data_IF_369790680712
#
_entry.id   IF_369790680712
#
_cell.length_a   1.000
_cell.length_b   1.000
_cell.length_c   1.000
_cell.angle_alpha   90.00
_cell.angle_beta   90.00
_cell.angle_gamma   90.00
#
_symmetry.space_group_name_H-M   'P 1'
#
loop_
_entity.id
_entity.type
_entity.pdbx_description
1 polymer ?
#
# COMPACT_ATOMS: atom_id res chain seq x y z
N UNK A 1 -5.35 32.32 -65.83
CA UNK A 1 -5.39 32.45 -64.77
C UNK A 1 -5.69 31.71 -63.64
N UNK A 2 -4.05 30.96 -63.17
CA UNK A 2 -4.52 29.99 -62.65
C UNK A 2 -3.71 31.29 -61.19
N UNK A 3 -4.95 31.26 -60.03
CA UNK A 3 -4.56 31.81 -58.56
C UNK A 3 -4.08 30.63 -57.47
N UNK A 4 -2.31 31.14 -57.59
CA UNK A 4 -1.69 30.02 -56.52
C UNK A 4 -2.20 30.98 -54.95
N UNK A 5 -2.87 30.22 -54.32
CA UNK A 5 -3.50 30.55 -53.24
C UNK A 5 -2.12 29.93 -51.95
N UNK A 6 -1.14 30.64 -51.77
CA UNK A 6 0.11 30.95 -50.80
C UNK A 6 -0.99 31.44 -49.53
N UNK A 7 -0.69 29.40 -49.30
CA UNK A 7 -1.24 29.50 -47.34
C UNK A 7 -0.04 30.08 -46.64
N UNK A 8 -0.26 31.14 -46.07
CA UNK A 8 0.41 31.71 -45.20
C UNK A 8 1.27 30.70 -44.32
N UNK A 9 2.77 30.43 -44.60
CA UNK A 9 3.71 29.56 -43.59
C UNK A 9 3.52 30.49 -41.63
N UNK A 10 3.22 31.57 -42.06
CA UNK A 10 3.53 31.73 -41.02
C UNK A 10 2.03 31.77 -39.94
N UNK A 11 1.24 31.53 -40.34
CA UNK A 11 0.08 30.55 -39.44
C UNK A 11 0.50 29.10 -38.67
N UNK A 12 0.97 28.92 -39.66
CA UNK A 12 1.34 27.53 -39.18
C UNK A 12 2.39 26.77 -37.97
N UNK A 13 3.25 28.42 -38.37
CA UNK A 13 4.38 28.59 -37.55
C UNK A 13 3.66 29.04 -36.17
N UNK A 14 2.98 30.31 -36.12
CA UNK A 14 1.86 30.47 -35.17
C UNK A 14 1.56 29.89 -34.30
N UNK A 15 0.64 29.06 -34.89
CA UNK A 15 -0.40 27.52 -34.48
C UNK A 15 0.55 26.29 -33.71
N UNK A 16 2.40 26.31 -34.06
CA UNK A 16 3.38 25.36 -33.42
C UNK A 16 4.17 26.00 -32.38
N UNK A 17 4.21 27.67 -32.45
CA UNK A 17 4.80 28.28 -31.33
C UNK A 17 3.43 28.16 -30.04
N UNK A 18 1.97 28.29 -30.56
CA UNK A 18 0.98 27.98 -28.94
C UNK A 18 0.88 26.62 -28.86
N UNK A 19 1.39 25.78 -29.57
CA UNK A 19 1.63 24.46 -28.76
C UNK A 19 1.93 23.89 -28.06
N UNK A 20 3.19 24.47 -27.53
CA UNK A 20 4.22 24.49 -26.36
C UNK A 20 3.79 24.60 -25.23
N UNK A 21 2.78 25.40 -24.98
CA UNK A 21 2.44 26.45 -23.87
C UNK A 21 1.32 25.43 -23.04
N UNK A 22 2.09 24.88 -22.49
CA UNK A 22 1.48 24.38 -20.76
C UNK A 22 1.18 25.28 -19.55
N UNK A 23 -0.20 25.56 -19.09
CA UNK A 23 -0.46 26.47 -18.14
C UNK A 23 -0.31 26.03 -16.75
N UNK A 24 0.27 24.53 -16.77
CA UNK A 24 0.85 23.93 -15.60
C UNK A 24 1.30 24.45 -14.76
N UNK A 25 1.53 24.49 -13.38
CA UNK A 25 2.99 25.28 -12.73
C UNK A 25 4.15 24.49 -13.17
N UNK A 26 5.55 25.60 -12.77
CA UNK A 26 7.02 24.34 -12.54
C UNK A 26 6.58 23.83 -11.29
N UNK A 27 6.94 22.31 -11.09
CA UNK A 27 6.62 21.92 -10.35
C UNK A 27 8.25 22.32 -9.44
N UNK A 28 8.50 22.10 -8.12
CA UNK A 28 9.79 22.20 -7.26
C UNK A 28 8.78 21.52 -6.07
N UNK A 29 10.11 20.98 -5.44
CA UNK A 29 10.26 20.13 -4.77
C UNK A 29 9.79 20.89 -3.24
N UNK A 30 8.63 20.32 -2.51
CA UNK A 30 8.79 21.02 -1.31
C UNK A 30 9.82 20.36 -0.49
N UNK A 31 10.35 21.45 0.42
CA UNK A 31 11.64 21.81 1.55
C UNK A 31 11.47 20.83 2.67
N UNK A 32 11.32 19.84 3.07
CA UNK A 32 10.68 19.35 4.54
C UNK A 32 12.09 19.43 5.39
N UNK A 33 11.71 19.85 6.60
CA UNK A 33 12.64 20.40 7.81
C UNK A 33 13.10 18.91 8.20
N UNK A 34 13.97 18.26 8.09
CA UNK A 34 13.90 16.53 8.59
C UNK A 34 15.80 16.72 9.12
N UNK A 35 16.04 15.73 9.93
CA UNK A 35 17.44 16.12 10.01
C UNK A 35 17.96 14.91 8.81
N UNK A 36 19.19 15.48 8.73
CA UNK A 36 20.14 14.92 7.40
C UNK A 36 20.30 13.54 8.17
N UNK A 37 20.95 13.17 9.41
CA UNK A 37 21.11 12.02 9.51
C UNK A 37 20.03 11.01 10.87
N UNK A 38 20.40 9.98 10.53
CA UNK A 38 19.47 9.38 12.00
C UNK A 38 20.14 9.21 13.35
N UNK A 39 20.30 10.25 14.02
CA UNK A 39 21.61 9.98 15.47
C UNK A 39 21.48 8.69 15.89
N UNK A 40 21.08 7.57 15.77
CA UNK A 40 21.11 6.38 16.72
C UNK A 40 22.20 5.17 16.05
N UNK A 41 22.26 5.45 14.29
CA UNK A 41 23.07 4.97 14.00
C UNK A 41 24.78 5.51 12.97
N UNK A 42 25.83 5.18 13.36
CA UNK A 42 26.77 5.80 13.16
C UNK A 42 27.03 4.62 12.11
N UNK A 43 26.56 5.90 10.84
CA UNK A 43 26.65 5.12 9.38
C UNK A 43 27.99 4.06 9.12
N UNK A 44 27.78 3.02 9.12
CA UNK A 44 28.55 1.90 8.01
C UNK A 44 28.47 1.35 6.96
N UNK A 45 29.23 1.39 5.96
CA UNK A 45 29.34 0.50 4.89
C UNK A 45 28.45 -0.59 4.81
N UNK A 46 27.42 -1.00 3.42
CA UNK A 46 26.67 -2.09 3.45
C UNK A 46 25.30 -2.21 2.48
N UNK A 47 25.20 -3.73 2.13
CA UNK A 47 23.56 -3.16 1.11
C UNK A 47 22.88 -2.08 1.43
N UNK A 48 22.50 -1.11 1.37
CA UNK A 48 20.96 -0.53 1.41
C UNK A 48 19.81 -1.32 1.59
N UNK A 49 18.73 -1.07 2.54
CA UNK A 49 17.84 -2.00 2.64
C UNK A 49 16.86 -2.21 1.63
N UNK A 50 16.15 -0.88 0.72
CA UNK A 50 15.99 -1.16 -0.52
C UNK A 50 16.41 -1.93 -1.42
N UNK A 51 18.27 -2.21 -1.82
CA UNK A 51 18.93 -2.90 -2.70
C UNK A 51 18.96 -4.55 -1.93
N UNK A 52 18.77 -5.10 -1.12
CA UNK A 52 19.20 -6.01 -0.47
C UNK A 52 17.49 -6.84 -0.22
N UNK A 53 17.42 -8.04 -0.76
CA UNK A 53 16.88 -8.55 -1.01
C UNK A 53 15.41 -9.44 0.16
N UNK A 54 14.62 -9.65 0.06
CA UNK A 54 13.80 -10.11 1.03
C UNK A 54 14.15 -11.88 0.90
N UNK A 55 15.06 -12.27 0.38
CA UNK A 55 15.18 -13.78 0.37
C UNK A 55 16.72 -14.33 0.92
N UNK A 56 17.61 -12.81 0.97
CA UNK A 56 18.38 -12.75 1.58
C UNK A 56 18.77 -12.05 3.03
N UNK A 57 18.00 -11.00 3.01
CA UNK A 57 17.53 -10.70 4.47
C UNK A 57 16.81 -11.94 5.71
N UNK A 58 15.86 -12.80 5.25
CA UNK A 58 15.19 -13.91 6.05
C UNK A 58 15.58 -14.61 6.22
N UNK A 59 16.52 -15.60 7.04
CA UNK A 59 16.73 -16.70 7.10
C UNK A 59 15.98 -17.82 6.80
N UNK A 60 14.51 -17.84 7.17
CA UNK A 60 14.06 -19.12 7.10
C UNK A 60 13.05 -19.41 5.51
N UNK A 61 13.39 -20.92 5.36
CA UNK A 61 12.66 -21.26 3.60
C UNK A 61 11.26 -21.28 4.19
N UNK A 62 11.11 -21.59 5.57
CA UNK A 62 9.03 -21.37 5.50
C UNK A 62 8.95 -20.36 5.05
N UNK A 63 9.46 -19.14 5.85
CA UNK A 63 9.33 -17.88 5.22
C UNK A 63 8.86 -17.05 4.26
N UNK A 64 10.37 -17.94 3.45
CA UNK A 64 10.17 -17.52 2.12
C UNK A 64 8.99 -17.93 1.31
N UNK A 65 8.35 -19.44 1.76
CA UNK A 65 7.55 -19.77 0.81
C UNK A 65 6.05 -19.26 1.62
N UNK A 66 6.11 -18.86 2.67
CA UNK A 66 4.92 -17.62 3.03
C UNK A 66 4.64 -16.40 2.30
N UNK A 67 5.84 -15.70 2.24
CA UNK A 67 5.97 -14.25 1.38
C UNK A 67 5.67 -14.83 0.04
N UNK A 68 6.27 -15.75 -0.55
CA UNK A 68 5.66 -15.91 -2.23
C UNK A 68 4.39 -16.28 -2.54
N UNK A 69 3.77 -17.00 -1.72
CA UNK A 69 2.26 -17.24 -1.36
C UNK A 69 1.44 -15.97 -0.93
N UNK A 70 2.02 -15.57 -0.64
CA UNK A 70 1.25 -13.81 -0.14
C UNK A 70 1.32 -13.45 -1.43
N UNK A 71 2.77 -13.35 -1.78
CA UNK A 71 2.47 -12.16 -3.02
C UNK A 71 2.12 -12.61 -4.13
N UNK A 72 1.59 -13.83 -4.21
CA UNK A 72 0.61 -14.33 -5.52
C UNK A 72 -0.72 -14.14 -5.05
N UNK A 73 -1.06 -14.28 -3.94
CA UNK A 73 -2.70 -14.28 -3.48
C UNK A 73 -3.17 -13.15 -3.20
N UNK A 74 -2.18 -12.77 -2.15
CA UNK A 74 -3.21 -11.63 -1.50
C UNK A 74 -3.70 -10.71 -1.90
N UNK A 75 -4.91 -10.22 -1.01
CA UNK A 75 -6.16 -9.95 -1.76
C UNK A 75 -5.86 -8.10 -1.72
N UNK A 76 -5.42 -8.06 -0.50
CA UNK A 76 -5.14 -6.03 -0.71
C UNK A 76 -4.15 -6.20 -1.96
N UNK A 77 -2.68 -6.74 -1.78
CA UNK A 77 -2.27 -6.46 -2.88
C UNK A 77 -2.58 -6.55 -4.33
N UNK A 78 -3.16 -7.58 -4.34
CA UNK A 78 -4.31 -7.80 -5.80
C UNK A 78 -5.43 -6.39 -5.65
N UNK A 79 -6.09 -6.13 -5.01
CA UNK A 79 -6.78 -4.73 -4.93
C UNK A 79 -6.06 -3.96 -5.41
N UNK A 80 -4.50 -3.70 -4.61
CA UNK A 80 -3.81 -2.15 -4.96
C UNK A 80 -3.19 -2.42 -6.26
N UNK A 81 -3.08 -3.61 -6.67
CA UNK A 81 -2.67 -4.08 -8.28
C UNK A 81 -3.98 -3.48 -9.26
N UNK A 82 -5.04 -3.90 -9.34
CA UNK A 82 -6.32 -3.44 -9.67
C UNK A 82 -6.67 -2.32 -9.59
N UNK A 83 -6.71 -1.50 -8.82
CA UNK A 83 -6.96 -0.01 -8.56
C UNK A 83 -5.61 0.59 -9.64
N UNK A 84 -4.01 -0.01 -9.90
CA UNK A 84 -3.05 0.68 -10.37
C UNK A 84 -3.83 0.40 -12.20
N UNK A 85 -4.19 -0.49 -12.30
CA UNK A 85 -4.76 -0.86 -13.41
C UNK A 85 -6.16 0.20 -14.01
N UNK A 86 -6.72 0.22 -13.04
CA UNK A 86 -8.58 0.76 -13.79
C UNK A 86 -7.37 2.52 -13.59
N UNK A 87 -6.86 3.53 -12.79
CA UNK A 87 -5.82 4.35 -13.14
C UNK A 87 -5.57 4.38 -14.49
N UNK A 88 -4.73 3.24 -14.80
CA UNK A 88 -4.16 3.16 -15.94
C UNK A 88 -5.04 3.30 -17.33
N UNK A 89 -6.41 2.75 -17.27
CA UNK A 89 -7.77 3.31 -18.02
C UNK A 89 -7.95 4.42 -17.76
N UNK A 90 -8.22 4.79 -16.71
CA UNK A 90 -8.50 6.45 -16.83
C UNK A 90 -7.79 7.20 -17.49
N UNK A 91 -6.11 7.23 -17.30
CA UNK A 91 -5.19 7.51 -17.94
C UNK A 91 -5.45 7.76 -19.43
N UNK A 92 -5.91 6.71 -19.75
CA UNK A 92 -6.22 6.15 -21.42
C UNK A 92 -7.24 6.86 -21.77
N UNK A 93 -8.13 6.83 -21.15
CA UNK A 93 -9.58 7.80 -21.54
C UNK A 93 -9.20 9.64 -21.56
N UNK A 94 -8.19 9.88 -20.57
CA UNK A 94 -8.20 11.40 -20.41
C UNK A 94 -7.42 11.80 -21.81
N UNK A 95 -6.21 10.68 -22.19
CA UNK A 95 -5.80 10.43 -22.90
C UNK A 95 -6.50 11.12 -24.46
N UNK A 96 -7.20 9.88 -24.66
CA UNK A 96 -8.56 9.84 -25.99
C UNK A 96 -8.74 10.93 -26.22
N UNK A 97 -9.12 12.38 -25.30
CA UNK A 97 -9.91 13.49 -25.10
C UNK A 97 -8.80 14.00 -26.34
N UNK A 98 -7.69 13.94 -26.45
CA UNK A 98 -6.78 14.80 -27.53
C UNK A 98 -7.22 14.40 -29.11
N UNK A 99 -7.94 13.49 -29.09
CA UNK A 99 -8.41 13.21 -30.14
C UNK A 99 -9.64 13.22 -30.60
N UNK A 100 -10.05 13.68 -31.84
CA UNK A 100 -11.78 13.64 -31.92
C UNK A 100 -12.42 11.97 -31.97
N UNK A 101 -13.62 12.37 -31.38
CA UNK A 101 -14.36 11.05 -31.61
C UNK A 101 -14.95 11.36 -32.73
N UNK A 102 -15.11 9.74 -33.50
CA UNK A 102 -16.17 9.43 -34.67
C UNK A 102 -16.70 8.79 -34.09
N UNK A 103 -18.48 9.20 -34.50
CA UNK A 103 -19.51 8.47 -34.34
C UNK A 103 -20.41 8.17 -35.85
N UNK A 104 -21.08 6.85 -36.05
CA UNK A 104 -22.42 6.50 -36.65
C UNK A 104 -23.57 7.06 -36.18
N UNK A 105 -24.29 8.24 -36.72
CA UNK A 105 -25.87 8.69 -35.92
C UNK A 105 -26.91 8.06 -36.80
N UNK A 106 -27.93 8.00 -36.46
CA UNK A 106 -29.10 7.93 -37.37
C UNK A 106 -29.63 8.30 -36.87
N UNK A 107 -30.93 9.15 -37.25
CA UNK A 107 -32.28 9.73 -36.88
C UNK A 107 -33.32 9.75 -37.79
N UNK A 108 -34.62 9.42 -37.35
CA UNK A 108 -35.88 9.75 -37.56
C UNK A 108 -36.85 10.80 -36.79
N UNK A 109 -37.71 11.50 -37.88
CA UNK A 109 -38.51 12.50 -36.95
C UNK A 109 -39.75 12.96 -37.79
N UNK A 110 -41.33 12.46 -37.01
CA UNK A 110 -42.18 12.42 -38.01
C UNK A 110 -42.93 13.48 -36.83
N UNK A 111 -43.02 14.68 -37.17
CA UNK A 111 -43.72 15.54 -36.11
C UNK A 111 -45.17 16.55 -37.27
N UNK A 112 -45.93 16.12 -36.24
CA UNK A 112 -47.41 17.33 -36.79
C UNK A 112 -46.82 18.76 -35.70
N UNK A 113 -47.12 19.83 -36.80
CA UNK A 113 -46.60 21.29 -35.99
C UNK A 113 -48.35 21.84 -36.57
N UNK A 114 -48.96 22.23 -35.27
CA UNK A 114 -49.81 22.85 -35.53
C UNK A 114 -49.95 24.33 -36.93
N UNK A 115 -51.27 24.33 -36.92
CA UNK A 115 -51.40 25.23 -38.56
C UNK A 115 -50.97 26.84 -37.89
N UNK A 116 -50.98 27.26 -37.08
CA UNK A 116 -50.51 28.51 -36.17
C UNK A 116 -49.14 29.03 -35.96
N UNK A 117 -48.67 27.41 -35.81
CA UNK A 117 -46.91 27.38 -35.43
C UNK A 117 -46.40 27.17 -37.00
N UNK A 118 -46.81 27.37 -38.42
CA UNK A 118 -46.29 26.88 -39.79
C UNK A 118 -46.60 28.34 -40.79
N UNK A 119 -47.34 28.48 -39.82
CA UNK A 119 -48.12 30.10 -41.13
C UNK A 119 -49.04 29.62 -41.92
N UNK A 120 -49.59 28.47 -42.14
CA UNK A 120 -50.50 27.80 -43.44
C UNK A 120 -51.60 28.30 -42.48
N UNK A 121 -52.04 27.53 -41.40
CA UNK A 121 -53.13 27.67 -41.08
C UNK A 121 -54.27 26.35 -40.98
N UNK A 122 -53.25 25.67 -41.72
CA UNK A 122 -53.36 23.86 -41.68
C UNK A 122 -52.32 23.07 -40.73
N UNK A 123 -52.19 22.12 -39.92
CA UNK A 123 -51.71 21.19 -39.34
C UNK A 123 -51.10 20.19 -40.54
N UNK A 124 -49.28 20.25 -40.54
CA UNK A 124 -48.12 19.86 -41.44
C UNK A 124 -47.72 18.90 -41.37
N UNK A 125 -47.66 17.45 -41.35
CA UNK A 125 -47.20 16.76 -40.92
C UNK A 125 -45.44 16.71 -41.69
N UNK A 126 -44.23 16.65 -41.25
CA UNK A 126 -43.08 17.00 -41.56
C UNK A 126 -42.18 15.75 -41.17
N UNK A 127 -41.41 15.18 -42.18
CA UNK A 127 -40.53 13.88 -41.76
C UNK A 127 -39.50 14.20 -42.07
N UNK A 128 -38.29 13.96 -41.51
CA UNK A 128 -37.05 13.57 -41.53
C UNK A 128 -35.87 12.51 -41.37
N UNK A 129 -35.28 11.85 -42.02
CA UNK A 129 -34.68 11.03 -42.01
C UNK A 129 -32.86 11.05 -42.16
N UNK A 130 -31.71 10.64 -41.26
CA UNK A 130 -30.76 11.22 -41.70
C UNK A 130 -29.83 9.83 -41.12
N UNK A 131 -28.10 9.64 -42.11
CA UNK A 131 -27.73 8.62 -41.62
C UNK A 131 -26.38 9.40 -41.81
N UNK A 132 -25.39 8.98 -41.02
CA UNK A 132 -23.69 9.60 -41.06
C UNK A 132 -23.00 9.32 -40.11
N UNK A 133 -21.65 9.85 -40.41
CA UNK A 133 -20.79 9.79 -40.08
C UNK A 133 -20.06 11.40 -39.35
N UNK A 134 -19.45 11.36 -37.98
CA UNK A 134 -19.49 12.77 -37.66
C UNK A 134 -18.43 12.68 -36.47
N UNK A 135 -17.85 13.41 -36.06
CA UNK A 135 -16.99 14.43 -34.82
C UNK A 135 -17.99 15.46 -34.24
N UNK A 136 -18.00 15.08 -32.95
CA UNK A 136 -19.39 15.84 -32.55
C UNK A 136 -18.12 16.90 -31.59
N UNK A 137 -18.21 18.13 -31.54
CA UNK A 137 -17.85 19.14 -30.25
C UNK A 137 -16.45 18.94 -30.01
N UNK A 138 -15.25 17.87 -30.77
CA UNK A 138 -13.62 18.36 -30.59
C UNK A 138 -13.21 19.56 -30.27
N UNK A 139 -12.54 19.59 -28.90
CA UNK A 139 -12.11 20.76 -28.19
C UNK A 139 -10.99 20.89 -28.64
N UNK A 140 -10.37 21.86 -29.92
CA UNK A 140 -8.90 21.84 -29.89
C UNK A 140 -8.00 22.49 -28.75
N UNK A 141 -7.17 21.82 -27.82
CA UNK A 141 -6.26 22.31 -26.93
C UNK A 141 -5.21 23.10 -27.35
N UNK A 142 -5.62 24.76 -27.49
CA UNK A 142 -4.90 25.66 -27.56
C UNK A 142 -3.82 26.09 -26.23
N UNK A 143 -5.03 26.21 -25.42
CA UNK A 143 -4.11 26.17 -24.14
C UNK A 143 -4.05 25.33 -22.85
N UNK A 144 -3.84 23.94 -23.13
CA UNK A 144 -3.56 22.98 -22.24
C UNK A 144 -4.44 22.33 -21.35
N UNK A 145 -5.56 22.71 -21.82
CA UNK A 145 -6.76 22.16 -20.86
C UNK A 145 -7.01 20.79 -20.56
N UNK A 146 -6.49 20.24 -21.65
CA UNK A 146 -6.96 18.60 -22.38
C UNK A 146 -5.92 17.43 -22.10
N UNK A 147 -4.29 18.78 -22.37
CA UNK A 147 -2.73 18.09 -22.02
C UNK A 147 -2.88 18.23 -20.28
N UNK A 148 -3.47 19.09 -19.31
CA UNK A 148 -2.90 19.33 -18.16
C UNK A 148 -3.87 18.11 -17.71
N UNK A 149 -5.17 17.86 -18.03
CA UNK A 149 -5.93 16.76 -17.73
C UNK A 149 -5.36 15.24 -17.63
N UNK A 150 -4.97 14.94 -18.79
CA UNK A 150 -4.10 14.33 -19.25
C UNK A 150 -3.07 13.55 -18.46
N UNK A 151 -2.64 14.69 -18.22
CA UNK A 151 -1.12 14.90 -17.47
C UNK A 151 -1.42 14.67 -16.06
N UNK A 152 -2.54 15.40 -15.46
CA UNK A 152 -3.60 14.92 -14.16
C UNK A 152 -3.59 13.55 -13.72
N UNK A 153 -4.26 12.60 -14.96
CA UNK A 153 -4.32 11.47 -14.92
C UNK A 153 -3.47 10.58 -14.96
N UNK A 154 -2.28 10.42 -15.54
CA UNK A 154 -0.99 10.10 -15.65
C UNK A 154 -0.49 10.18 -14.43
N UNK A 155 -0.44 11.40 -13.57
CA UNK A 155 -0.15 11.40 -12.17
C UNK A 155 -0.78 10.81 -11.32
N UNK A 156 -2.03 10.61 -11.42
CA UNK A 156 -3.34 9.78 -10.91
C UNK A 156 -2.53 8.00 -11.28
N UNK A 157 -2.34 7.83 -12.23
CA UNK A 157 -1.94 6.28 -12.13
C UNK A 157 -0.19 5.83 -11.80
N UNK A 158 0.63 7.09 -11.30
CA UNK A 158 2.35 6.94 -10.76
C UNK A 158 1.94 6.42 -9.40
N UNK A 159 0.90 7.45 -8.74
CA UNK A 159 0.24 7.61 -7.42
C UNK A 159 0.26 5.91 -6.79
N UNK A 160 -1.18 5.65 -7.99
CA UNK A 160 -1.85 4.41 -7.42
C UNK A 160 -0.81 3.08 -7.30
N UNK A 161 0.37 3.46 -8.93
CA UNK A 161 1.48 2.35 -8.86
C UNK A 161 2.21 2.28 -7.63
N UNK A 162 2.75 3.59 -7.29
CA UNK A 162 3.44 3.66 -6.09
C UNK A 162 2.61 2.81 -4.60
N UNK A 163 1.40 3.42 -4.88
CA UNK A 163 0.61 3.01 -3.43
C UNK A 163 0.54 1.76 -3.62
N UNK A 164 0.55 0.38 -4.62
CA UNK A 164 0.63 -1.05 -4.60
C UNK A 164 1.90 -1.16 -4.20
N UNK A 165 2.87 -0.89 -4.96
CA UNK A 165 4.58 -0.97 -4.31
C UNK A 165 4.78 -0.38 -2.77
N UNK A 166 3.79 0.47 -2.24
CA UNK A 166 3.83 0.13 -0.76
C UNK A 166 2.99 -1.00 -0.31
N UNK A 167 1.90 -1.10 -0.43
CA UNK A 167 1.16 -2.56 -0.25
C UNK A 167 2.09 -3.49 -0.42
N UNK A 168 2.84 -3.68 -1.25
CA UNK A 168 4.18 -4.79 -1.74
C UNK A 168 5.02 -4.76 -0.40
N UNK A 169 5.58 -4.21 -0.08
CA UNK A 169 6.61 -3.75 1.06
C UNK A 169 6.12 -4.31 2.57
N UNK A 170 4.57 -3.95 3.14
CA UNK A 170 3.75 -3.93 4.35
C UNK A 170 3.21 -5.23 3.90
N UNK A 171 2.87 -5.94 3.15
CA UNK A 171 2.71 -7.10 2.56
C UNK A 171 3.76 -8.13 2.93
N UNK A 172 5.15 -8.17 2.25
CA UNK A 172 5.88 -8.89 3.06
C UNK A 172 6.51 -8.72 4.41
N UNK A 173 6.60 -7.36 4.63
CA UNK A 173 6.49 -7.30 6.56
C UNK A 173 5.45 -7.48 7.36
N UNK A 174 4.30 -7.89 7.12
CA UNK A 174 3.23 -8.53 7.52
C UNK A 174 3.56 -9.84 7.91
N UNK A 175 3.92 -10.45 6.98
CA UNK A 175 3.65 -11.96 6.75
C UNK A 175 5.01 -12.24 7.61
N UNK A 176 6.38 -11.55 7.32
CA UNK A 176 7.16 -11.96 8.49
C UNK A 176 6.73 -12.22 10.19
N UNK A 177 6.12 -10.59 10.31
CA UNK A 177 5.38 -10.34 11.96
C UNK A 177 4.72 -11.50 12.14
N UNK A 178 3.82 -12.15 11.32
CA UNK A 178 2.27 -12.90 11.34
C UNK A 178 3.33 -14.38 11.48
N UNK A 179 4.39 -14.66 10.77
CA UNK A 179 4.89 -16.10 11.37
C UNK A 179 6.04 -16.28 12.30
N UNK A 180 6.68 -14.69 12.35
CA UNK A 180 7.37 -14.78 13.90
C UNK A 180 6.29 -14.83 15.07
N UNK A 181 5.21 -14.40 15.27
CA UNK A 181 4.07 -14.90 16.03
C UNK A 181 3.67 -15.80 16.09
N UNK A 182 3.47 -17.13 15.10
CA UNK A 182 3.25 -18.23 15.20
C UNK A 182 4.34 -18.65 15.99
N UNK A 183 5.66 -18.25 15.48
CA UNK A 183 6.70 -19.14 15.80
C UNK A 183 6.49 -19.19 16.91
N UNK A 184 6.43 -17.72 18.04
CA UNK A 184 6.66 -17.25 19.31
C UNK A 184 5.43 -18.54 19.83
N UNK A 185 3.92 -18.26 19.06
CA UNK A 185 2.98 -19.50 20.13
C UNK A 185 3.52 -20.35 20.14
N UNK A 186 3.93 -21.02 19.00
CA UNK A 186 4.87 -22.39 19.10
C UNK A 186 5.62 -22.77 20.15
N UNK A 187 6.21 -21.86 20.44
CA UNK A 187 7.57 -21.73 21.71
C UNK A 187 7.23 -21.67 22.84
N UNK A 188 6.10 -21.02 23.01
CA UNK A 188 5.09 -20.92 24.31
C UNK A 188 4.14 -22.07 24.52
N UNK A 189 3.76 -22.27 23.37
CA UNK A 189 2.90 -23.45 23.96
C UNK A 189 3.78 -24.52 24.62
N UNK A 190 5.08 -25.13 23.80
CA UNK A 190 6.11 -25.47 24.12
C UNK A 190 6.18 -25.44 25.91
N UNK A 191 6.23 -24.42 26.08
CA UNK A 191 7.00 -23.72 27.31
C UNK A 191 5.95 -23.71 28.30
N UNK A 192 4.44 -23.93 28.03
CA UNK A 192 3.66 -24.16 28.77
C UNK A 192 3.00 -25.83 28.90
N UNK A 193 3.76 -26.28 28.19
CA UNK A 193 4.09 -27.86 27.97
C UNK A 193 4.58 -28.72 29.02
N UNK A 194 5.49 -27.90 29.00
CA UNK A 194 6.77 -28.57 29.95
C UNK A 194 6.44 -28.41 31.16
N UNK A 195 5.53 -26.98 31.31
CA UNK A 195 5.27 -26.48 33.21
C UNK A 195 4.11 -27.65 33.58
N UNK A 196 3.31 -27.81 32.63
CA UNK A 196 2.18 -28.60 33.02
C UNK A 196 2.97 -30.08 33.15
N UNK A 197 3.85 -30.48 32.49
CA UNK A 197 3.98 -31.75 33.10
C UNK A 197 4.73 -31.67 34.34
N UNK A 198 5.56 -31.14 34.57
CA UNK A 198 6.11 -30.58 35.64
C UNK A 198 5.07 -30.76 37.25
N UNK A 199 4.26 -29.75 37.24
CA UNK A 199 3.20 -29.86 38.00
C UNK A 199 2.27 -30.94 38.28
N UNK A 200 2.55 -32.42 36.91
CA UNK A 200 1.98 -32.85 36.95
C UNK A 200 2.34 -34.46 37.92
N UNK A 201 3.76 -34.05 37.52
CA UNK A 201 4.74 -34.93 38.53
C UNK A 201 4.79 -34.30 40.20
N UNK A 202 5.09 -33.38 40.38
CA UNK A 202 4.54 -32.63 41.32
C UNK A 202 3.01 -33.20 42.22
N UNK A 203 2.02 -32.80 41.43
CA UNK A 203 1.25 -33.46 42.07
C UNK A 203 0.98 -34.65 42.83
N UNK A 204 1.25 -35.96 41.58
CA UNK A 204 1.42 -37.26 41.98
C UNK A 204 2.27 -37.58 43.14
N UNK A 205 3.50 -36.69 43.23
CA UNK A 205 4.48 -36.67 44.36
C UNK A 205 3.28 -36.63 45.36
N UNK A 206 2.86 -35.30 45.78
CA UNK A 206 2.08 -34.62 46.61
C UNK A 206 0.73 -35.68 46.96
N UNK A 207 0.14 -36.67 46.11
CA UNK A 207 -0.18 -37.40 46.52
C UNK A 207 0.46 -38.51 47.06
N UNK A 208 1.03 -39.07 46.55
CA UNK A 208 1.47 -39.95 47.55
C UNK A 208 2.39 -39.69 48.58
N UNK A 209 2.75 -38.68 49.03
CA UNK A 209 2.96 -38.13 50.32
C UNK A 209 1.65 -37.53 51.34
N UNK A 210 0.77 -37.30 50.31
CA UNK A 210 -0.36 -36.84 51.83
C UNK A 210 -1.12 -38.41 52.02
N UNK A 211 -1.49 -39.60 51.11
CA UNK A 211 -1.62 -41.19 51.31
C UNK A 211 -1.11 -41.21 52.65
N UNK A 212 0.47 -41.22 52.69
CA UNK A 212 1.97 -41.21 53.53
C UNK A 212 1.38 -40.22 55.04
N UNK A 213 0.47 -39.61 55.24
CA UNK A 213 0.56 -38.81 56.11
C UNK A 213 1.92 -37.86 55.96
N UNK A 214 2.36 -37.39 55.09
CA UNK A 214 3.21 -36.96 55.18
C UNK A 214 2.82 -35.04 54.88
N UNK A 215 2.39 -35.24 54.22
CA UNK A 215 1.72 -33.48 53.95
C UNK A 215 -0.01 -33.47 54.10
N UNK A 216 -0.82 -31.97 54.55
CA UNK A 216 -1.91 -31.94 54.67
C UNK A 216 -2.63 -31.58 53.63
N UNK A 217 -3.98 -32.02 53.77
CA UNK A 217 -4.45 -32.02 52.96
C UNK A 217 -4.94 -30.54 52.16
N UNK A 218 -4.50 -29.23 52.92
CA UNK A 218 -4.41 -28.31 52.34
C UNK A 218 -3.20 -27.94 51.28
N UNK A 219 -2.20 -28.43 51.65
CA UNK A 219 -1.13 -28.72 50.77
C UNK A 219 -1.26 -29.37 49.16
N UNK A 220 -2.24 -30.54 49.47
CA UNK A 220 -2.59 -31.60 48.10
C UNK A 220 -3.59 -30.45 47.50
N UNK A 221 -4.76 -29.79 48.43
CA UNK A 221 -5.48 -28.69 47.27
C UNK A 221 -5.04 -28.10 46.51
N UNK A 222 -3.60 -26.99 47.38
CA UNK A 222 -2.51 -26.25 46.65
C UNK A 222 -2.23 -26.89 45.56
N UNK A 223 -1.21 -28.18 45.59
CA UNK A 223 -1.09 -28.72 43.98
C UNK A 223 -2.04 -28.68 43.27
N UNK A 224 -3.33 -29.11 43.29
CA UNK A 224 -4.47 -29.72 42.69
C UNK A 224 -4.65 -28.27 41.97
N UNK A 225 -5.22 -27.36 42.65
CA UNK A 225 -5.03 -25.78 41.94
C UNK A 225 -4.17 -25.04 41.05
N UNK A 226 -2.64 -25.92 41.31
CA UNK A 226 -1.64 -25.44 40.34
C UNK A 226 -1.71 -25.99 39.01
N UNK A 227 -1.70 -27.51 39.15
CA UNK A 227 -2.18 -28.14 37.81
C UNK A 227 -3.04 -27.75 37.40
N UNK A 228 -4.26 -27.50 37.74
CA UNK A 228 -5.71 -26.59 37.15
C UNK A 228 -5.31 -25.21 36.36
N UNK A 229 -5.09 -24.75 36.75
CA UNK A 229 -3.91 -23.31 35.81
C UNK A 229 -2.88 -23.39 35.29
N UNK A 230 -2.02 -24.86 35.33
CA UNK A 230 -1.39 -25.21 34.31
C UNK A 230 -2.01 -25.60 33.12
N UNK A 231 -3.02 -26.46 33.01
CA UNK A 231 -4.05 -26.88 32.02
C UNK A 231 -4.31 -25.81 31.44
N UNK A 232 -5.33 -24.66 32.35
CA UNK A 232 -6.04 -23.57 31.81
C UNK A 232 -4.74 -22.95 30.79
N UNK A 233 -3.85 -22.67 31.06
CA UNK A 233 -2.48 -21.96 30.48
C UNK A 233 -2.08 -22.64 29.25
N UNK A 234 -1.49 -23.92 29.36
CA UNK A 234 -1.63 -24.37 27.86
C UNK A 234 -2.61 -24.46 27.04
N UNK A 235 -4.19 -24.98 27.34
CA UNK A 235 -5.29 -24.67 26.40
C UNK A 235 -5.53 -22.92 25.88
N UNK A 236 -4.84 -22.17 26.72
CA UNK A 236 -4.52 -20.80 26.60
C UNK A 236 -3.67 -20.87 25.23
N UNK A 237 -2.42 -21.45 25.55
CA UNK A 237 -1.42 -20.92 24.62
C UNK A 237 -1.64 -22.17 23.04
N UNK A 238 -2.52 -23.48 23.33
CA UNK A 238 -2.96 -23.70 21.93
C UNK A 238 -3.87 -22.97 21.39
N UNK A 239 -4.70 -22.10 21.76
CA UNK A 239 -5.45 -21.35 21.33
C UNK A 239 -4.82 -20.01 20.45
N UNK A 240 -3.34 -19.68 21.03
CA UNK A 240 -3.04 -18.71 20.39
C UNK A 240 -2.28 -18.88 19.64
N UNK A 241 -1.78 -20.59 19.47
CA UNK A 241 -1.33 -20.70 18.09
C UNK A 241 -2.11 -21.21 16.73
N UNK A 242 -3.12 -21.43 17.13
CA UNK A 242 -4.64 -21.93 16.27
C UNK A 242 -4.73 -20.72 15.73
N UNK A 243 -4.91 -19.76 16.29
CA UNK A 243 -5.45 -17.85 15.96
C UNK A 243 -3.80 -17.45 14.92
N UNK A 244 -2.87 -17.51 15.60
CA UNK A 244 -1.53 -17.15 14.56
C UNK A 244 -1.62 -17.79 13.69
N UNK A 245 -1.63 -19.24 13.14
CA UNK A 245 -2.36 -19.75 12.09
C UNK A 245 -3.04 -19.25 11.35
N UNK A 246 -4.12 -18.92 11.79
CA UNK A 246 -5.07 -18.31 10.85
C UNK A 246 -5.13 -17.28 10.55
N UNK A 247 -4.81 -15.91 11.18
CA UNK A 247 -3.84 -15.05 10.46
C UNK A 247 -3.09 -15.18 9.42
N UNK A 248 -2.28 -15.72 9.52
CA UNK A 248 -1.18 -16.35 8.32
C UNK A 248 -1.61 -16.56 7.00
N UNK A 249 -2.83 -18.04 7.44
CA UNK A 249 -4.25 -18.13 6.02
C UNK A 249 -4.87 -17.18 5.94
N UNK A 250 -5.30 -16.09 6.51
CA UNK A 250 -5.65 -14.83 5.68
C UNK A 250 -4.79 -14.25 4.58
N UNK A 251 -3.31 -13.53 5.40
CA UNK A 251 -2.20 -12.88 4.46
C UNK A 251 -1.98 -13.89 3.49
N UNK A 252 -1.77 -14.91 3.07
CA UNK A 252 -1.82 -15.83 2.21
C UNK A 252 -2.83 -16.45 1.42
N UNK A 253 -4.08 -15.83 1.73
CA UNK A 253 -5.80 -16.12 1.06
C UNK A 253 -5.86 -17.48 0.90
N UNK A 254 -5.67 -18.69 1.33
CA UNK A 254 -5.57 -20.07 1.77
C UNK A 254 -5.22 -20.59 2.98
N UNK A 255 -5.41 -21.63 3.50
CA UNK A 255 -4.56 -22.94 4.15
C UNK A 255 -3.52 -23.05 4.41
N UNK A 256 -2.41 -22.62 4.79
CA UNK A 256 -0.90 -23.20 5.42
C UNK A 256 -1.04 -24.63 4.30
N UNK A 257 -0.18 -24.34 3.59
CA UNK A 257 0.38 -25.56 3.22
C UNK A 257 1.37 -26.93 4.39
N UNK A 258 0.35 -28.10 4.48
CA UNK A 258 1.00 -29.09 5.04
C UNK A 258 2.83 -29.23 4.51
N UNK A 259 3.07 -28.89 3.15
CA UNK A 259 4.47 -29.63 2.75
C UNK A 259 6.03 -28.11 2.91
N UNK A 260 5.19 -27.70 3.96
CA UNK A 260 6.27 -26.39 4.54
C UNK A 260 7.11 -27.05 4.56
N UNK A 261 8.66 -26.30 4.23
CA UNK A 261 9.77 -26.99 4.88
C UNK A 261 9.83 -26.07 6.33
N UNK A 262 10.67 -26.99 7.22
CA UNK A 262 10.39 -26.80 8.82
C UNK A 262 11.05 -25.55 9.47
N UNK A 263 10.04 -24.70 10.15
CA UNK A 263 10.64 -23.47 10.63
C UNK A 263 12.43 -23.26 11.22
N UNK A 264 12.70 -22.18 11.07
CA UNK A 264 14.45 -21.83 12.33
C UNK A 264 13.26 -21.78 13.11
N UNK A 265 14.30 -21.72 14.60
CA UNK A 265 14.02 -21.29 16.06
C UNK A 265 14.02 -19.63 15.50
N UNK A 266 13.01 -19.21 16.62
CA UNK A 266 13.06 -17.81 16.74
C UNK A 266 14.27 -16.88 16.87
N UNK A 267 15.49 -17.85 16.79
CA UNK A 267 16.59 -16.58 17.30
C UNK A 267 17.60 -16.98 15.70
N UNK A 268 17.07 -17.63 15.02
CA UNK A 268 17.84 -18.10 13.47
C UNK A 268 17.25 -17.28 12.53
N UNK A 269 16.10 -16.22 12.70
CA UNK A 269 14.85 -15.66 11.74
C UNK A 269 15.91 -14.76 10.42
N UNK A 270 16.84 -14.57 10.47
CA UNK A 270 17.60 -13.49 9.87
C UNK A 270 18.63 -13.84 9.65
N UNK A 271 19.08 -13.75 8.09
CA UNK A 271 20.50 -14.05 7.59
C UNK A 271 21.15 -12.62 7.82
N UNK A 272 21.02 -11.46 7.86
CA UNK A 272 22.02 -10.31 8.42
C UNK A 272 21.13 -9.71 9.48
N UNK A 273 22.19 -9.57 10.33
CA UNK A 273 22.41 -8.98 12.07
C UNK A 273 21.87 -7.96 11.90
N UNK A 274 22.44 -6.79 10.89
CA UNK A 274 22.36 -5.31 11.41
C UNK A 274 21.88 -4.79 9.58
N UNK A 275 21.23 -3.77 9.66
CA UNK A 275 20.52 -3.02 8.75
C UNK A 275 21.83 -1.75 8.85
N UNK A 276 22.14 -1.42 7.87
CA UNK A 276 22.88 0.27 7.96
C UNK A 276 21.94 0.82 7.41
N UNK A 277 21.63 1.12 8.58
CA UNK A 277 20.98 2.71 8.60
C UNK A 277 21.58 3.95 8.43
N UNK A 278 23.07 3.87 8.16
CA UNK A 278 23.95 5.41 8.15
C UNK A 278 23.74 6.18 7.12
N UNK A 279 22.62 6.25 6.36
CA UNK A 279 21.96 7.04 5.20
C UNK A 279 21.18 8.26 5.76
N UNK A 280 21.75 8.87 4.94
CA UNK A 280 21.22 10.91 4.66
C UNK A 280 19.67 10.35 4.69
N UNK A 281 18.46 11.35 5.26
CA UNK A 281 16.87 11.59 4.79
C UNK A 281 17.18 10.78 3.51
N UNK A 282 18.05 11.53 2.85
CA UNK A 282 17.79 11.07 1.11
C UNK A 282 17.20 9.62 1.04
N UNK A 283 17.55 8.94 1.56
CA UNK A 283 17.38 7.57 1.45
C UNK A 283 15.52 6.97 1.47
N UNK A 284 14.86 7.83 2.34
CA UNK A 284 13.27 8.32 2.62
C UNK A 284 12.33 8.78 1.30
N UNK A 285 13.10 9.54 0.50
CA UNK A 285 13.03 10.04 -0.56
C UNK A 285 12.48 8.72 -1.75
N UNK A 286 13.43 7.74 -2.03
CA UNK A 286 12.69 6.46 -2.47
C UNK A 286 11.65 5.54 -2.30
N UNK A 287 11.46 5.82 -1.08
CA UNK A 287 9.99 4.81 -0.27
C UNK A 287 8.91 5.26 -1.34
N UNK A 288 8.10 3.96 -1.71
CA UNK A 288 7.00 4.38 -2.01
C UNK A 288 6.04 4.55 -1.84
N UNK A 289 5.89 5.52 -0.44
CA UNK A 289 4.27 5.64 0.34
C UNK A 289 4.95 7.43 0.22
N UNK A 290 6.20 7.75 0.42
CA UNK A 290 6.63 9.57 -0.01
C UNK A 290 6.78 9.84 -2.06
N UNK A 291 6.72 8.97 -2.63
CA UNK A 291 6.49 9.05 -4.09
C UNK A 291 5.22 9.05 -4.56
N UNK A 292 4.27 8.45 -3.56
CA UNK A 292 3.03 8.47 -3.84
C UNK A 292 2.53 9.65 -3.81
N UNK A 293 3.08 10.35 -2.72
CA UNK A 293 2.54 11.78 -2.29
C UNK A 293 3.23 13.04 -3.14
N UNK A 294 4.63 12.11 -3.88
CA UNK A 294 4.51 13.40 -4.61
C UNK A 294 4.04 13.48 -5.85
N UNK A 295 3.80 11.63 -6.66
CA UNK A 295 2.96 12.02 -7.44
C UNK A 295 1.37 12.82 -7.19
N UNK A 296 0.83 12.59 -6.23
CA UNK A 296 -0.17 13.32 -6.03
C UNK A 296 -0.18 14.97 -5.91
N UNK A 297 0.91 15.53 -5.31
CA UNK A 297 1.42 16.84 -5.77
C UNK A 297 1.60 17.08 -6.81
N UNK A 298 1.98 16.47 -7.53
CA UNK A 298 2.12 16.53 -9.57
C UNK A 298 0.74 16.83 -10.23
N UNK A 299 -0.04 15.62 -9.68
CA UNK A 299 -1.61 16.11 -9.79
C UNK A 299 -1.84 16.80 -9.74
N UNK A 300 -2.10 17.50 -8.51
CA UNK A 300 -2.47 18.76 -8.20
C UNK A 300 -2.05 19.90 -8.90
N UNK A 301 -0.69 20.14 -9.24
CA UNK A 301 -0.26 21.41 -9.92
C UNK A 301 -0.70 20.91 -11.77
N UNK A 302 -1.03 19.72 -12.44
CA UNK A 302 -1.38 19.61 -13.23
C UNK A 302 -3.14 20.04 -13.30
N UNK A 303 -3.73 19.98 -12.33
CA UNK A 303 -4.95 20.51 -12.11
C UNK A 303 -5.37 22.27 -12.23
N UNK A 304 -4.48 22.57 -11.50
CA UNK A 304 -4.17 24.14 -11.63
C UNK A 304 -3.99 24.36 -12.84
N UNK A 305 -3.22 24.02 -13.74
CA UNK A 305 -3.16 23.85 -15.58
C UNK A 305 -4.47 24.08 -15.81
N UNK A 306 -5.05 22.87 -15.81
CA UNK A 306 -6.42 22.90 -15.93
C UNK A 306 -7.34 24.04 -16.05
N UNK A 307 -7.23 24.54 -14.84
CA UNK A 307 -8.20 25.31 -14.17
C UNK A 307 -7.58 26.99 -14.82
N UNK A 308 -6.11 27.30 -14.78
CA UNK A 308 -5.64 27.99 -15.86
C UNK A 308 -6.34 28.08 -16.92
N UNK A 309 -6.26 26.90 -17.61
CA UNK A 309 -6.83 27.49 -19.34
C UNK A 309 -8.45 27.25 -19.83
N UNK A 310 -8.97 27.29 -18.55
CA UNK A 310 -10.21 27.45 -18.36
C UNK A 310 -10.64 28.95 -18.69
N UNK A 311 -9.62 29.98 -18.57
CA UNK A 311 -9.65 31.53 -18.50
C UNK A 311 -9.52 31.87 -20.16
N UNK A 312 -9.18 31.00 -20.85
CA UNK A 312 -8.94 30.96 -22.29
C UNK A 312 -9.79 30.83 -22.95
N UNK A 313 -10.60 31.37 -24.41
CA UNK A 313 -11.29 30.47 -25.45
C UNK A 313 -11.16 29.30 -25.60
N UNK A 314 -12.30 28.46 -25.98
CA UNK A 314 -12.87 26.94 -25.98
C UNK A 314 -12.97 27.16 -27.60
N UNK A 315 -12.33 26.62 -28.51
CA UNK A 315 -12.53 26.11 -29.76
C UNK A 315 -13.08 24.81 -29.89
N UNK A 316 -14.53 24.62 -30.57
CA UNK A 316 -14.86 23.17 -30.76
C UNK A 316 -15.51 23.03 -32.20
N UNK A 317 -14.77 21.74 -32.72
CA UNK A 317 -15.01 21.36 -33.92
C UNK A 317 -16.11 20.45 -34.29
N UNK A 318 -17.13 20.68 -34.61
CA UNK A 318 -18.32 19.28 -35.10
C UNK A 318 -18.51 19.49 -36.68
N UNK A 319 -18.60 18.26 -37.43
CA UNK A 319 -17.99 17.81 -38.50
C UNK A 319 -18.79 16.72 -38.74
N UNK A 320 -20.00 17.05 -39.87
CA UNK A 320 -20.60 15.24 -40.18
C UNK A 320 -20.87 15.65 -41.86
N UNK A 321 -20.60 14.25 -42.29
CA UNK A 321 -20.83 13.51 -43.81
C UNK A 321 -21.87 12.70 -43.56
N UNK A 322 -23.19 12.60 -44.61
CA UNK A 322 -24.04 11.32 -44.73
C UNK A 322 -24.60 11.78 -45.81
N UNK A 323 -26.12 11.20 -45.45
CA UNK A 323 -27.43 11.10 -46.04
C UNK A 323 -28.68 11.57 -45.82
N UNK A 324 -29.42 12.75 -46.19
CA UNK A 324 -30.86 12.93 -45.53
C UNK A 324 -31.95 13.02 -46.77
N UNK A 325 -32.93 12.70 -45.99
CA UNK A 325 -34.18 13.01 -46.99
C UNK A 325 -35.37 12.62 -45.95
N UNK A 326 -35.82 13.31 -46.40
CA UNK A 326 -38.03 13.55 -46.25
C UNK A 326 -38.99 12.12 -45.91
N UNK A 327 -38.20 11.89 -46.86
CA UNK A 327 -38.74 9.81 -47.17
C UNK A 327 -38.01 8.79 -46.91
N UNK A 328 -38.12 8.08 -46.00
CA UNK A 328 -37.21 6.68 -45.17
C UNK A 328 -36.29 5.98 -46.90
N UNK A 329 -37.69 5.37 -47.39
CA UNK A 329 -37.06 5.05 -48.64
C UNK A 329 -36.18 5.95 -49.79
N UNK A 330 -35.98 7.39 -49.66
CA UNK A 330 -35.20 7.84 -50.24
C UNK A 330 -33.64 7.91 -49.72
N UNK A 331 -33.76 7.41 -48.75
CA UNK A 331 -32.42 7.74 -47.93
C UNK A 331 -30.89 8.02 -48.73
N UNK A 332 -30.95 6.88 -48.93
CA UNK A 332 -29.53 6.37 -50.14
C UNK A 332 -29.40 6.79 -51.61
N UNK A 333 -30.33 7.46 -52.09
CA UNK A 333 -30.76 7.54 -53.64
C UNK A 333 -29.53 9.16 -53.64
N UNK A 334 -29.16 8.87 -55.23
CA UNK A 334 -27.75 9.89 -55.27
C UNK A 334 -28.51 11.30 -55.56
N UNK A 335 -27.69 12.45 -54.39
CA UNK A 335 -28.60 13.59 -54.57
C UNK A 335 -28.59 14.21 -53.21
N UNK A 336 -28.63 13.02 -52.20
CA UNK A 336 -29.35 13.01 -50.67
C UNK A 336 -28.12 13.08 -49.97
N UNK A 337 -26.69 13.24 -50.56
CA UNK A 337 -25.93 13.56 -49.94
C UNK A 337 -25.72 15.14 -48.93
N UNK A 338 -25.35 14.50 -47.69
CA UNK A 338 -24.91 16.29 -47.06
C UNK A 338 -23.87 16.33 -46.47
N UNK A 339 -23.30 17.53 -45.90
CA UNK A 339 -22.35 17.35 -45.26
C UNK A 339 -22.13 18.69 -44.02
N UNK A 340 -21.82 18.79 -43.23
CA UNK A 340 -21.97 20.17 -42.21
C UNK A 340 -20.66 20.11 -41.39
N UNK A 341 -19.31 21.31 -41.46
CA UNK A 341 -18.63 21.89 -40.63
C UNK A 341 -19.16 22.64 -39.47
N UNK A 342 -19.14 22.67 -38.92
CA UNK A 342 -19.31 24.15 -37.52
C UNK A 342 -18.46 24.00 -36.50
N UNK A 343 -17.67 24.81 -36.74
CA UNK A 343 -16.70 25.17 -35.67
C UNK A 343 -17.38 26.29 -34.65
N UNK A 344 -17.32 26.32 -33.70
CA UNK A 344 -17.57 27.24 -32.30
C UNK A 344 -16.24 27.81 -31.63
N UNK A 345 -16.27 28.73 -31.26
CA UNK A 345 -15.84 29.68 -30.25
C UNK A 345 -16.87 29.71 -28.67
N UNK A 346 -16.13 29.84 -27.69
CA UNK A 346 -16.95 30.18 -26.60
C UNK A 346 -15.57 30.78 -26.24
N UNK A 347 -16.23 32.09 -25.37
CA UNK A 347 -14.99 33.06 -24.47
C UNK A 347 -15.88 33.25 -23.34
N UNK A 348 -15.10 32.72 -22.26
CA UNK A 348 -15.96 33.25 -21.02
C UNK A 348 -16.04 34.78 -20.37
N UNK A 349 -16.53 35.41 -20.80
CA UNK A 349 -15.98 37.27 -20.04
C UNK A 349 -16.42 37.44 -19.43
N UNK A 350 -17.54 37.04 -18.57
CA UNK A 350 -18.47 37.53 -17.37
C UNK A 350 -18.63 35.99 -16.51
N UNK A 351 -18.19 35.48 -15.33
CA UNK A 351 -18.68 34.12 -14.96
C UNK A 351 -19.35 33.90 -13.50
N UNK A 352 -19.32 35.20 -12.84
CA UNK A 352 -19.56 35.91 -11.25
C UNK A 352 -18.51 35.36 -10.52
N UNK A 353 -17.47 34.80 -10.80
CA UNK A 353 -16.04 34.72 -9.95
C UNK A 353 -15.65 32.89 -10.10
N UNK A 354 -17.07 32.48 -11.13
CA UNK A 354 -16.60 30.55 -10.62
C UNK A 354 -15.40 30.45 -11.10
N UNK A 355 -14.70 30.79 -12.50
CA UNK A 355 -13.44 30.39 -12.66
C UNK A 355 -12.62 31.02 -11.67
N UNK A 356 -12.67 32.20 -11.09
CA UNK A 356 -11.99 32.41 -10.09
C UNK A 356 -11.81 31.67 -8.77
N UNK A 357 -12.84 31.29 -8.73
CA UNK A 357 -13.27 30.28 -6.94
C UNK A 357 -12.79 28.92 -7.62
N UNK A 358 -12.73 27.90 -8.87
CA UNK A 358 -12.09 27.06 -9.09
C UNK A 358 -10.96 26.84 -9.43
N UNK A 359 -10.24 27.82 -10.38
CA UNK A 359 -8.47 28.07 -9.77
C UNK A 359 -8.48 28.42 -7.94
N UNK A 360 -8.91 29.01 -7.22
CA UNK A 360 -8.53 29.35 -5.82
C UNK A 360 -8.44 27.54 -5.23
N UNK A 361 -9.79 27.26 -6.09
CA UNK A 361 -9.90 25.56 -5.16
C UNK A 361 -8.96 24.55 -5.34
N UNK A 362 -8.13 24.85 -6.63
CA UNK A 362 -7.05 24.06 -7.42
C UNK A 362 -6.11 24.23 -6.52
N UNK A 363 -5.72 25.69 -5.78
CA UNK A 363 -4.51 26.13 -5.84
C UNK A 363 -4.28 25.27 -4.17
N UNK A 364 -5.62 25.57 -3.39
CA UNK A 364 -5.42 25.09 -2.07
C UNK A 364 -5.73 23.75 -1.92
N UNK A 365 -6.39 22.88 -2.85
CA UNK A 365 -6.15 21.55 -2.77
C UNK A 365 -4.69 21.05 -3.47
N UNK A 366 -3.76 21.85 -3.95
CA UNK A 366 -2.22 21.92 -3.97
C UNK A 366 -1.86 22.12 -2.45
N UNK A 367 -1.82 23.14 -2.21
CA UNK A 367 -1.41 22.87 -0.65
C UNK A 367 -1.39 22.25 0.29
N UNK A 368 -3.01 21.70 0.14
CA UNK A 368 -3.04 20.25 1.25
C UNK A 368 -2.25 18.95 0.70
N UNK A 369 -2.07 19.18 -0.54
CA UNK A 369 -0.65 18.19 -1.46
C UNK A 369 0.57 18.42 -0.76
N UNK A 370 1.02 19.44 -0.40
CA UNK A 370 2.11 19.93 -0.06
C UNK A 370 1.91 19.45 1.99
N UNK A 371 1.19 19.82 2.37
CA UNK A 371 1.16 19.49 4.07
C UNK A 371 1.19 18.01 3.95
N UNK A 372 0.20 17.24 2.80
CA UNK A 372 0.15 15.93 3.03
C UNK A 372 1.65 15.20 2.85
N UNK A 373 3.09 15.79 1.28
CA UNK A 373 3.83 15.61 1.53
C UNK A 373 4.58 14.97 2.32
N UNK A 374 4.52 16.74 3.32
CA UNK A 374 5.71 16.93 4.17
C UNK A 374 5.19 15.77 5.40
N UNK A 375 4.43 15.56 5.73
CA UNK A 375 3.58 14.64 6.86
C UNK A 375 4.01 13.22 6.56
N UNK A 376 4.18 12.40 5.20
CA UNK A 376 4.68 11.73 4.79
C UNK A 376 6.27 11.26 4.88
N UNK A 377 6.79 12.44 4.59
CA UNK A 377 8.19 12.53 5.04
C UNK A 377 8.68 12.52 6.27
N UNK A 378 7.97 13.58 7.29
CA UNK A 378 8.19 13.41 8.81
C UNK A 378 7.76 12.11 9.08
N UNK A 379 6.43 11.22 9.00
CA UNK A 379 6.09 9.88 9.18
C UNK A 379 7.35 8.84 9.11
N UNK A 380 7.78 8.79 7.46
CA UNK A 380 9.20 7.92 7.25
C UNK A 380 9.95 7.91 7.79
N UNK A 381 10.35 9.33 8.50
CA UNK A 381 12.00 9.61 9.05
C UNK A 381 11.36 9.32 10.63
N UNK A 382 10.39 9.52 11.16
CA UNK A 382 9.51 8.80 12.59
C UNK A 382 9.83 7.34 12.68
N UNK A 383 9.43 6.65 11.48
CA UNK A 383 9.30 5.07 10.98
C UNK A 383 10.64 4.57 11.52
N UNK A 384 11.68 5.10 10.70
CA UNK A 384 13.46 4.55 10.69
C UNK A 384 13.64 4.82 12.24
N UNK A 385 13.23 6.27 12.80
CA UNK A 385 14.13 6.43 14.19
C UNK A 385 13.89 5.86 14.71
N UNK A 386 12.25 5.26 15.43
CA UNK A 386 11.72 4.76 16.45
C UNK A 386 12.30 2.99 16.42
N UNK A 387 12.54 2.74 14.59
CA UNK A 387 12.76 1.54 14.80
C UNK A 387 14.16 1.50 14.84
N UNK A 388 14.72 2.56 15.05
CA UNK A 388 16.38 2.50 15.01
C UNK A 388 16.38 2.20 17.19
N UNK A 389 16.19 2.80 17.71
CA UNK A 389 15.49 3.14 18.82
C UNK A 389 15.47 1.74 19.49
N UNK A 390 14.36 1.34 19.02
CA UNK A 390 13.85 0.01 19.55
C UNK A 390 14.83 -0.93 19.70
N UNK A 391 15.34 -1.12 17.97
CA UNK A 391 16.02 -2.12 18.14
C UNK A 391 17.78 -2.20 19.27
N UNK A 392 18.42 -0.89 19.54
CA UNK A 392 19.28 -0.60 20.87
C UNK A 392 18.17 -1.02 22.61
N UNK A 393 17.40 -0.48 22.66
CA UNK A 393 17.09 -1.09 23.94
C UNK A 393 16.78 -2.28 23.59
N UNK A 394 15.84 -2.88 22.69
CA UNK A 394 15.01 -4.18 22.84
C UNK A 394 16.53 -5.45 22.66
N UNK A 395 17.79 -4.81 22.49
CA UNK A 395 18.84 -5.95 22.37
C UNK A 395 19.45 -5.66 24.03
N UNK A 396 19.71 -4.60 24.02
CA UNK A 396 19.49 -4.32 25.54
C UNK A 396 18.86 -5.31 26.74
N UNK A 397 17.28 -5.19 26.19
CA UNK A 397 16.82 -6.10 27.46
C UNK A 397 16.65 -7.13 26.87
N UNK A 398 17.19 -7.66 25.90
CA UNK A 398 17.24 -8.82 25.16
C UNK A 398 18.53 -9.86 26.08
N UNK A 399 19.65 -8.97 26.55
CA UNK A 399 20.60 -9.46 27.21
C UNK A 399 20.44 -9.85 28.90
N UNK A 400 19.49 -8.87 29.36
CA UNK A 400 19.35 -8.52 30.52
C UNK A 400 17.87 -9.39 30.96
N UNK A 401 17.02 -10.05 30.03
CA UNK A 401 15.81 -11.25 30.21
C UNK A 401 16.89 -12.48 30.25
N UNK A 402 17.60 -12.78 29.09
CA UNK A 402 18.88 -13.82 28.95
C UNK A 402 19.11 -14.12 29.99
N UNK A 403 19.86 -12.98 30.74
CA UNK A 403 20.76 -12.95 32.19
C UNK A 403 19.81 -13.84 33.41
N UNK A 404 18.88 -13.16 33.04
CA UNK A 404 17.70 -13.49 34.58
C UNK A 404 17.03 -14.80 34.45
N UNK A 405 16.26 -14.92 33.20
CA UNK A 405 16.06 -16.48 32.89
C UNK A 405 17.26 -17.43 33.30
N UNK A 406 18.56 -17.53 32.46
CA UNK A 406 19.09 -18.20 33.50
C UNK A 406 19.29 -18.36 34.82
N UNK A 407 19.15 -17.20 35.56
CA UNK A 407 19.31 -17.09 37.59
C UNK A 407 18.46 -17.75 37.84
N UNK A 408 17.24 -17.65 36.99
CA UNK A 408 16.04 -18.47 37.78
C UNK A 408 15.93 -19.82 37.33
N UNK A 409 16.18 -20.20 35.86
CA UNK A 409 16.69 -21.59 36.00
C UNK A 409 17.45 -22.48 36.65
N UNK A 410 18.80 -21.62 37.14
CA UNK A 410 19.69 -22.36 38.14
C UNK A 410 18.94 -22.23 39.46
N UNK A 411 18.24 -21.50 39.97
CA UNK A 411 17.59 -21.21 41.39
C UNK A 411 16.32 -22.21 41.19
N UNK A 412 15.38 -22.52 40.22
CA UNK A 412 14.97 -23.72 40.32
C UNK A 412 15.21 -25.34 39.92
N UNK A 413 16.26 -25.39 39.21
CA UNK A 413 17.54 -26.82 39.56
C UNK A 413 17.85 -27.03 40.71
N UNK A 414 18.64 -25.83 42.06
CA UNK A 414 18.53 -26.09 43.01
C UNK A 414 17.43 -26.22 44.03
N UNK A 415 16.45 -25.40 44.31
CA UNK A 415 15.51 -25.57 44.91
C UNK A 415 14.61 -26.76 44.81
N UNK A 416 14.70 -27.52 43.45
CA UNK A 416 13.71 -28.46 43.29
C UNK A 416 14.80 -29.62 44.21
N UNK A 417 16.47 -29.87 43.82
CA UNK A 417 16.96 -30.60 44.48
C UNK A 417 16.86 -30.84 45.97
N UNK A 418 17.14 -29.63 46.53
CA UNK A 418 16.64 -29.14 48.27
C UNK A 418 15.08 -29.90 48.54
N UNK A 419 14.10 -29.74 47.92
CA UNK A 419 12.48 -29.71 47.78
C UNK A 419 12.81 -31.68 47.68
N UNK A 420 13.25 -31.94 46.85
CA UNK A 420 13.48 -33.64 46.82
C UNK A 420 14.11 -33.47 48.12
N UNK A 421 15.18 -33.72 48.96
CA UNK A 421 16.13 -34.26 49.73
C UNK A 421 14.72 -33.14 51.12
N UNK A 422 13.59 -32.70 50.97
CA UNK A 422 13.05 -32.14 52.10
C UNK A 422 14.15 -31.09 53.03
N UNK A 423 14.71 -30.41 52.50
CA UNK A 423 14.84 -29.15 53.27
C UNK A 423 14.45 -27.93 52.23
N UNK A 424 14.14 -27.61 51.53
CA UNK A 424 12.98 -26.85 50.95
C UNK A 424 11.31 -26.90 50.94
N UNK A 425 10.51 -26.13 51.24
CA UNK A 425 9.57 -26.25 51.09
C UNK A 425 8.74 -25.90 49.84
N UNK A 426 7.06 -26.46 49.86
CA UNK A 426 6.79 -26.53 48.70
C UNK A 426 6.00 -25.16 48.10
N UNK A 427 6.44 -24.20 49.12
CA UNK A 427 6.20 -22.64 48.48
C UNK A 427 7.43 -22.35 48.20
N UNK A 428 8.53 -22.63 48.96
CA UNK A 428 9.73 -22.02 47.82
C UNK A 428 10.04 -22.77 46.50
N UNK A 429 9.55 -24.14 46.27
CA UNK A 429 9.58 -24.53 44.58
C UNK A 429 8.64 -23.86 43.76
N UNK A 430 7.36 -23.55 44.64
CA UNK A 430 5.98 -22.93 44.09
C UNK A 430 7.25 -21.72 43.22
N UNK A 431 7.31 -20.84 44.00
CA UNK A 431 7.85 -19.55 43.80
C UNK A 431 9.16 -19.42 42.69
N UNK A 432 9.98 -20.55 42.99
CA UNK A 432 11.22 -20.94 42.32
C UNK A 432 10.57 -21.36 40.67
N UNK A 433 9.57 -22.06 40.65
CA UNK A 433 8.96 -22.32 39.50
C UNK A 433 7.91 -21.40 38.63
N UNK A 434 7.46 -20.44 39.42
CA UNK A 434 7.01 -19.19 38.87
C UNK A 434 7.35 -18.60 38.38
N UNK A 435 8.64 -18.07 38.62
CA UNK A 435 9.89 -17.02 38.67
C UNK A 435 10.14 -17.14 37.45
N UNK A 436 10.68 -18.60 37.18
CA UNK A 436 11.76 -19.20 36.15
C UNK A 436 10.43 -18.99 34.46
N UNK A 437 9.13 -19.66 34.79
CA UNK A 437 8.69 -19.76 34.26
C UNK A 437 8.12 -17.97 33.51
N UNK A 438 7.93 -16.97 34.18
CA UNK A 438 7.82 -15.60 33.92
C UNK A 438 8.83 -15.27 33.35
N UNK A 439 10.52 -15.58 33.78
CA UNK A 439 11.39 -14.88 33.17
C UNK A 439 11.51 -15.46 31.54
N UNK A 440 11.30 -16.88 31.66
CA UNK A 440 11.15 -17.72 29.99
C UNK A 440 10.53 -16.41 29.21
N UNK A 441 9.04 -16.65 30.33
CA UNK A 441 8.05 -16.36 28.83
C UNK A 441 8.33 -14.53 28.48
N UNK A 442 9.05 -13.75 29.73
CA UNK A 442 9.38 -12.73 29.15
C UNK A 442 10.52 -12.09 28.05
N UNK A 443 11.55 -13.07 28.04
CA UNK A 443 12.39 -13.66 27.19
C UNK A 443 11.95 -13.75 25.57
N UNK A 444 11.11 -14.91 26.06
CA UNK A 444 10.21 -15.47 24.69
C UNK A 444 9.73 -14.10 23.72
N UNK A 445 9.27 -13.20 24.32
CA UNK A 445 8.34 -12.12 24.09
C UNK A 445 8.90 -11.36 24.19
N UNK A 446 10.47 -10.56 23.99
CA UNK A 446 11.43 -9.56 24.00
C UNK A 446 12.16 -10.08 22.72
N UNK A 447 12.23 -11.50 22.50
CA UNK A 447 12.62 -11.83 21.26
C UNK A 447 11.25 -11.84 20.10
N UNK A 448 10.38 -12.04 20.31
CA UNK A 448 9.22 -11.96 19.37
C UNK A 448 9.56 -9.94 18.83
N UNK A 449 9.64 -9.33 20.04
CA UNK A 449 9.59 -7.84 19.85
C UNK A 449 10.51 -7.14 19.04
N UNK A 450 11.75 -8.01 19.40
CA UNK A 450 12.99 -7.51 18.25
C UNK A 450 12.89 -8.18 16.88
N UNK A 451 12.51 -8.97 16.67
CA UNK A 451 12.60 -9.86 15.17
C UNK A 451 11.35 -8.69 14.81
N UNK A 452 10.04 -8.59 15.06
CA UNK A 452 8.96 -7.61 14.60
C UNK A 452 9.42 -5.96 14.51
N UNK A 453 10.45 -5.79 15.57
CA UNK A 453 11.06 -4.03 15.01
C UNK A 453 12.18 -4.65 13.62
N UNK A 454 13.12 -5.95 13.23
CA UNK A 454 13.75 -5.76 12.72
C UNK A 454 13.02 -5.95 11.06
N UNK A 455 11.59 -6.77 11.22
CA UNK A 455 11.02 -6.43 9.92
C UNK A 455 10.67 -4.90 9.82
N UNK A 456 10.03 -3.98 10.46
CA UNK A 456 9.47 -3.03 10.51
C UNK A 456 10.90 -1.82 10.18
N UNK A 457 11.90 -2.23 10.45
CA UNK A 457 13.15 -1.57 10.33
C UNK A 457 13.38 -1.93 8.49
N UNK A 458 13.29 -2.82 8.20
CA UNK A 458 13.78 -3.44 6.72
C UNK A 458 12.36 -2.95 6.02
N UNK A 459 10.96 -2.64 6.22
CA UNK A 459 9.57 -1.78 5.73
C UNK A 459 10.34 -0.39 5.75
N UNK A 460 10.81 0.18 6.53
CA UNK A 460 10.86 1.72 6.87
C UNK A 460 11.66 2.13 6.33
N UNK A 461 13.27 1.48 5.94
CA UNK A 461 14.32 1.74 5.10
C UNK A 461 13.99 1.34 3.40
N UNK A 462 12.96 0.90 2.92
CA UNK A 462 12.24 0.30 1.91
C UNK A 462 12.93 -0.81 1.30
N UNK A 463 13.06 -2.14 1.66
CA UNK A 463 13.43 -3.20 1.80
C UNK A 463 12.09 -4.09 1.43
N UNK A 464 11.86 -4.91 1.02
CA UNK A 464 11.31 -5.84 0.24
C UNK A 464 10.56 -6.25 -0.77
N UNK A 465 10.79 -5.13 -1.95
CA UNK A 465 10.24 -5.05 -2.81
C UNK A 465 11.13 -6.30 -4.05
N UNK A 466 12.48 -6.17 -3.61
CA UNK A 466 13.39 -7.09 -4.36
C UNK A 466 13.38 -8.83 -3.54
N UNK A 467 13.40 -9.56 -4.45
CA UNK A 467 13.55 -10.63 -3.95
C UNK A 467 14.35 -11.17 -3.61
N UNK A 468 16.11 -10.99 -4.95
CA UNK A 468 17.29 -11.14 -4.36
C UNK A 468 17.78 -9.65 -4.35
N UNK A 469 18.67 -9.95 -3.67
CA UNK A 469 19.86 -8.79 -3.86
C UNK A 469 20.81 -8.81 -5.19
N UNK A 470 20.87 -7.73 -5.98
CA UNK A 470 21.39 -7.82 -7.09
C UNK A 470 22.41 -7.94 -7.12
N UNK A 471 23.21 -9.08 -7.61
CA UNK A 471 24.98 -8.96 -7.56
C UNK A 471 25.21 -7.72 -8.17
N UNK A 472 26.67 -7.48 -7.02
CA UNK A 472 27.22 -5.99 -7.65
C UNK A 472 27.69 -6.17 -9.08
N UNK A 473 27.05 -5.38 -10.11
CA UNK A 473 27.82 -5.68 -11.61
C UNK A 473 29.61 -5.06 -11.01
N UNK A 474 29.93 -4.82 -9.92
CA UNK A 474 31.28 -4.45 -9.42
C UNK A 474 32.37 -5.84 -9.42
N UNK A 475 31.86 -7.32 -9.83
CA UNK A 475 32.84 -8.03 -10.16
C UNK A 475 33.02 -8.72 -11.70
N UNK A 476 32.43 -7.71 -12.26
CA UNK A 476 32.59 -8.06 -13.97
C UNK A 476 33.72 -7.23 -14.54
N UNK A 477 34.52 -6.84 -14.03
CA UNK A 477 36.45 -6.27 -14.88
C UNK A 477 37.68 -6.86 -14.11
#
# INVERSE_FOLDING_TARGET
MKKQTTFPLGAIAAALLLSACTMIPKYSEPKVAVPETFGYDKAQSGIRAADLGWQDYFADPRLHRLIETALERNTDLRTAALNAEAMREQYRISRAALFPSLGATGSGTRQRSAGDLNGTGRGVISESYSVGLGVSAYELDLFGKARSNKQAALEGYFNSTAARDSAHLAIVAAVAKAYFNQRYAEEAMALAQKVLKSREQTYRLSQIKHKAGVISAVDLRQQEALIEAAKASYESAVQSREQARNAIAVLINRPIPDDLPAGLPLDKQFAVSRLPAGLTSEVLLNRPDIRAAEHALKQADANIGAARAAFFPSISLTGSVGTASNELNNLFKAGNGTWAFAPSINIPIFTWGSLKGSLNAAKIRKEIQVVNYEAAVQGAFRDVSDALVAREQLDKTYQANARQSKAYADQLRLISLRYKHGVSSALDLLDAERSSYSADTALLANQLTRLENMADLYKALGGGMKRHTAESAAQAN
#
